data_IF_906477246182
#
_entry.id   IF_906477246182
#
_cell.length_a   1.000
_cell.length_b   1.000
_cell.length_c   1.000
_cell.angle_alpha   90.00
_cell.angle_beta   90.00
_cell.angle_gamma   90.00
#
_symmetry.space_group_name_H-M   'P 1'
#
loop_
_entity.id
_entity.type
_entity.pdbx_description
1 polymer ?
#
# COMPACT_ATOMS: atom_id res chain seq x y z
N UNK A 1 6.60 12.16 8.03
CA UNK A 1 6.79 10.28 9.00
C UNK A 1 5.62 9.72 9.08
N UNK A 2 5.76 8.09 8.36
CA UNK A 2 7.00 7.75 8.54
C UNK A 2 7.83 7.89 7.18
N UNK A 3 8.67 8.16 7.26
CA UNK A 3 9.77 7.89 6.33
C UNK A 3 10.58 6.08 5.39
N UNK A 4 9.25 5.58 4.89
CA UNK A 4 9.88 4.15 4.52
C UNK A 4 9.87 4.51 3.16
N UNK A 5 10.80 3.64 2.56
CA UNK A 5 10.51 2.99 0.39
C UNK A 5 10.13 2.10 0.96
N UNK A 6 9.06 2.11 0.50
CA UNK A 6 8.07 1.42 -0.52
C UNK A 6 8.22 0.31 -0.61
N UNK A 7 8.87 0.61 -1.74
CA UNK A 7 9.67 -0.43 -2.90
C UNK A 7 10.52 -1.00 -2.85
N UNK A 8 11.46 -0.95 -2.00
CA UNK A 8 12.53 -2.11 -0.77
C UNK A 8 12.23 -2.68 -0.50
N UNK A 9 11.19 -2.15 0.53
CA UNK A 9 10.41 -2.91 1.68
C UNK A 9 9.11 -3.96 1.22
N UNK A 10 9.63 -5.39 1.89
CA UNK A 10 8.83 -6.45 1.70
C UNK A 10 8.91 -7.48 2.55
N UNK A 11 8.41 -8.91 2.57
CA UNK A 11 8.46 -9.76 3.66
C UNK A 11 8.48 -10.99 2.80
N UNK A 12 9.03 -12.01 3.39
CA UNK A 12 9.31 -13.20 2.12
C UNK A 12 8.11 -14.19 2.58
N UNK A 13 7.32 -14.96 1.92
CA UNK A 13 6.36 -15.53 2.36
C UNK A 13 5.37 -14.98 2.57
N UNK A 14 5.14 -13.70 2.26
CA UNK A 14 3.98 -12.93 2.51
C UNK A 14 2.46 -13.61 2.52
N UNK A 15 2.32 -14.75 1.64
CA UNK A 15 0.91 -15.60 1.36
C UNK A 15 0.71 -16.39 2.54
N UNK A 16 1.76 -16.46 3.19
CA UNK A 16 1.69 -17.75 4.70
C UNK A 16 1.04 -16.06 5.94
N UNK A 17 1.16 -15.04 5.61
CA UNK A 17 0.74 -13.72 7.00
C UNK A 17 -0.51 -13.02 6.45
N UNK A 18 -1.02 -13.39 5.01
CA UNK A 18 -2.21 -12.37 5.02
C UNK A 18 -2.98 -13.49 3.57
N UNK A 19 -4.09 -12.69 4.17
CA UNK A 19 -5.23 -13.82 3.07
C UNK A 19 -5.18 -13.51 1.75
N UNK A 20 -5.46 -13.83 0.67
CA UNK A 20 -5.02 -13.92 -0.31
C UNK A 20 -5.59 -12.95 -1.09
N UNK A 21 -6.95 -12.77 -0.54
CA UNK A 21 -7.80 -11.51 -1.05
C UNK A 21 -6.54 -10.00 -0.60
N UNK A 22 -6.03 -9.89 0.42
CA UNK A 22 -5.46 -8.53 1.38
C UNK A 22 -3.95 -8.57 -0.15
N UNK A 23 -3.56 -10.03 0.15
CA UNK A 23 -2.21 -9.89 -0.28
C UNK A 23 -2.56 -9.63 -2.50
N UNK A 24 -4.02 -9.55 -2.42
CA UNK A 24 -3.72 -9.13 -4.18
C UNK A 24 -3.94 -7.82 -4.21
N UNK A 25 -4.62 -7.22 -3.07
CA UNK A 25 -4.55 -5.85 -2.83
C UNK A 25 -3.59 -4.95 -2.50
N UNK A 26 -2.38 -5.47 -1.66
CA UNK A 26 -1.17 -5.01 -1.53
C UNK A 26 0.03 -5.38 -2.64
N UNK A 27 -0.25 -5.74 -3.67
CA UNK A 27 0.09 -6.12 -4.92
C UNK A 27 -0.35 -5.18 -6.35
N UNK A 28 -1.28 -4.92 -5.93
CA UNK A 28 -2.09 -3.55 -6.77
C UNK A 28 -1.32 -2.36 -6.34
N UNK A 29 -1.52 -1.92 -5.17
CA UNK A 29 -0.78 -0.83 -4.67
C UNK A 29 0.39 -0.98 -4.90
N UNK A 30 1.39 -1.47 -4.54
CA UNK A 30 2.56 -1.49 -4.77
C UNK A 30 3.05 -1.37 -6.70
N UNK A 31 2.08 -1.90 -7.01
CA UNK A 31 2.12 -1.65 -8.84
C UNK A 31 1.74 -0.46 -8.73
N UNK A 32 1.00 0.56 -8.71
CA UNK A 32 1.02 1.90 -8.53
C UNK A 32 1.81 2.80 -7.77
N UNK A 33 2.16 2.07 -7.15
CA UNK A 33 3.62 3.42 -6.55
C UNK A 33 5.01 2.71 -7.23
N UNK A 34 5.29 1.78 -7.94
CA UNK A 34 6.57 1.58 -8.19
C UNK A 34 7.23 2.71 -9.58
N UNK A 35 6.61 3.46 -10.00
CA UNK A 35 6.59 3.90 -11.40
C UNK A 35 6.76 5.43 -10.49
N UNK A 36 5.92 5.69 -9.02
CA UNK A 36 6.41 7.07 -8.49
C UNK A 36 7.77 7.18 -8.06
N UNK A 37 8.76 8.37 -7.74
CA UNK A 37 9.31 8.88 -6.87
C UNK A 37 9.50 8.28 -5.28
N UNK A 38 10.12 7.87 -4.62
CA UNK A 38 10.13 7.49 -3.48
C UNK A 38 9.85 8.81 -2.33
N UNK A 39 9.62 10.07 -2.56
CA UNK A 39 8.92 11.03 -2.13
C UNK A 39 7.46 11.01 -2.54
N UNK A 40 7.25 11.05 -3.65
CA UNK A 40 5.99 11.14 -4.43
C UNK A 40 4.90 10.30 -4.20
N UNK A 41 5.43 8.78 -3.69
CA UNK A 41 4.40 7.52 -3.18
C UNK A 41 4.24 7.65 -1.55
N UNK A 42 5.00 8.17 -1.28
CA UNK A 42 4.65 8.53 0.40
C UNK A 42 3.67 9.38 0.54
N UNK A 43 3.99 10.80 -0.38
CA UNK A 43 2.93 11.52 -0.09
C UNK A 43 1.62 11.36 -0.24
N UNK A 44 1.54 10.51 -1.37
CA UNK A 44 0.28 10.12 -2.22
C UNK A 44 -0.60 8.70 -1.03
N UNK A 45 0.46 7.88 -0.89
CA UNK A 45 -0.31 7.04 0.54
C UNK A 45 -0.73 7.37 1.30
N UNK A 46 0.16 8.84 2.13
CA UNK A 46 -0.46 9.58 3.27
C UNK A 46 -1.83 10.09 3.03
N UNK A 47 -1.75 11.10 1.94
CA UNK A 47 -3.23 11.89 1.18
C UNK A 47 -4.15 10.51 1.59
N UNK A 48 -4.14 9.65 0.79
CA UNK A 48 -5.12 8.52 0.81
C UNK A 48 -5.72 7.67 2.25
N UNK A 49 -4.03 7.22 3.27
CA UNK A 49 -4.51 6.96 4.49
C UNK A 49 -5.50 7.81 5.25
N UNK A 50 -5.21 9.25 5.22
CA UNK A 50 -5.78 10.09 5.84
C UNK A 50 -7.04 10.58 5.73
N UNK A 51 -7.77 10.14 4.75
CA UNK A 51 -9.05 9.71 4.31
C UNK A 51 -9.70 9.05 5.22
N UNK A 52 -9.07 7.67 5.29
CA UNK A 52 -9.45 6.60 5.80
C UNK A 52 -9.49 6.65 7.67
N UNK A 53 -10.17 6.02 8.03
CA UNK A 53 -9.68 5.47 9.94
C UNK A 53 -8.79 4.12 9.73
N UNK A 54 -8.90 2.97 8.61
CA UNK A 54 -8.95 1.97 8.45
C UNK A 54 -8.46 1.37 7.57
N UNK A 55 -7.18 0.34 7.43
CA UNK A 55 -7.04 -0.17 6.48
C UNK A 55 -7.98 -0.79 5.46
N UNK A 56 -8.96 -1.75 6.34
CA UNK A 56 -9.73 -1.85 5.27
C UNK A 56 -10.56 -1.06 4.34
N UNK A 57 -10.92 0.09 4.86
CA UNK A 57 -11.80 1.41 4.11
C UNK A 57 -11.25 1.99 3.06
N UNK A 58 -9.45 2.13 3.23
CA UNK A 58 -8.82 2.33 2.62
C UNK A 58 -8.88 1.64 1.78
N UNK A 59 -8.42 0.05 1.77
CA UNK A 59 -8.55 -0.93 0.42
C UNK A 59 -9.64 -1.13 -0.61
N UNK A 60 -11.16 -0.68 0.47
CA UNK A 60 -12.31 -0.70 -0.24
C UNK A 60 -12.05 0.41 -1.17
N UNK A 61 -11.54 1.55 -0.80
CA UNK A 61 -11.72 2.83 -1.28
C UNK A 61 -11.45 2.76 -2.94
N UNK A 62 -10.19 2.07 -2.87
CA UNK A 62 -9.05 1.99 -3.90
C UNK A 62 -9.71 1.14 -5.01
N UNK A 63 -10.94 0.23 -4.63
CA UNK A 63 -12.10 -0.89 -5.81
C UNK A 63 -13.00 0.25 -6.42
N UNK A 64 -12.77 1.12 -5.90
CA UNK A 64 -14.01 2.63 -6.96
C UNK A 64 -13.38 3.23 -7.78
#
# INVERSE_FOLDING_TARGET
FPAIDINRSGTRREELLTEPDDLQKMWILRKLLHPMDELQAMEFLLERLKNTKTNKEFFESMKR
#
